data_IF_198618163921
#
_entry.id   IF_198618163921
#
_cell.length_a   1.000
_cell.length_b   1.000
_cell.length_c   1.000
_cell.angle_alpha   90.00
_cell.angle_beta   90.00
_cell.angle_gamma   90.00
#
_symmetry.space_group_name_H-M   'P 1'
#
loop_
_entity.id
_entity.type
_entity.pdbx_description
1 polymer ?
#
# COMPACT_ATOMS: atom_id res chain seq x y z
N UNK A 1 -7.38 -2.53 35.50
CA UNK A 1 -8.75 -2.55 36.40
C UNK A 1 -10.21 -3.85 34.81
N UNK A 2 -9.65 -4.20 34.19
CA UNK A 2 -10.12 -4.79 32.87
C UNK A 2 -10.06 -6.33 32.94
N UNK A 3 -9.43 -6.63 33.64
CA UNK A 3 -8.66 -7.77 33.68
C UNK A 3 -9.45 -9.39 34.19
N UNK A 4 -10.42 -8.85 34.29
CA UNK A 4 -11.59 -10.17 35.08
C UNK A 4 -12.96 -10.21 34.68
N UNK A 5 -13.00 -9.53 33.77
CA UNK A 5 -14.84 -9.10 33.09
C UNK A 5 -14.55 -10.26 31.95
N UNK A 6 -15.11 -11.78 32.23
CA UNK A 6 -15.35 -12.09 31.08
C UNK A 6 -16.72 -11.72 30.07
N UNK A 7 -16.91 -10.40 30.39
CA UNK A 7 -18.57 -10.02 29.90
C UNK A 7 -17.84 -8.77 28.86
N UNK A 8 -16.73 -8.19 28.85
CA UNK A 8 -15.58 -7.65 28.44
C UNK A 8 -15.22 -8.31 27.10
N UNK A 9 -14.70 -9.27 27.55
CA UNK A 9 -14.22 -10.23 26.53
C UNK A 9 -14.91 -11.25 25.34
N UNK A 10 -15.88 -11.09 26.13
CA UNK A 10 -16.86 -11.69 25.14
C UNK A 10 -17.22 -10.64 24.41
N UNK A 11 -17.84 -9.25 24.62
CA UNK A 11 -18.15 -8.18 23.96
C UNK A 11 -17.27 -8.01 22.88
N UNK A 12 -16.36 -7.77 23.55
CA UNK A 12 -15.16 -7.58 22.23
C UNK A 12 -15.06 -7.99 21.39
N UNK A 13 -14.91 -9.61 21.17
CA UNK A 13 -14.85 -10.90 20.47
C UNK A 13 -15.76 -10.20 19.65
N UNK A 14 -17.28 -10.58 20.12
CA UNK A 14 -18.39 -10.21 18.82
C UNK A 14 -18.61 -8.99 18.12
N UNK A 15 -18.28 -7.73 19.15
CA UNK A 15 -18.07 -6.42 18.46
C UNK A 15 -17.11 -5.94 17.44
N UNK A 16 -15.77 -6.65 17.81
CA UNK A 16 -14.49 -6.32 17.30
C UNK A 16 -13.53 -7.47 16.28
N UNK A 17 -13.94 -8.66 16.81
CA UNK A 17 -13.49 -9.80 15.97
C UNK A 17 -14.80 -11.07 15.23
N UNK A 18 -16.13 -10.25 15.41
CA UNK A 18 -16.97 -11.64 14.88
C UNK A 18 -18.16 -10.17 14.19
N UNK A 19 -17.77 -8.79 14.27
CA UNK A 19 -18.79 -7.76 13.21
C UNK A 19 -19.13 -8.83 12.02
N UNK A 20 -20.02 -7.53 12.13
CA UNK A 20 -20.80 -8.27 10.75
C UNK A 20 -20.03 -7.55 9.34
N UNK A 21 -19.17 -6.77 9.60
CA UNK A 21 -18.42 -5.64 8.69
C UNK A 21 -17.56 -6.65 8.22
N UNK A 22 -16.76 -8.09 8.73
CA UNK A 22 -16.28 -9.10 8.76
C UNK A 22 -16.77 -10.34 7.35
N UNK A 23 -18.39 -9.82 7.29
CA UNK A 23 -18.82 -11.05 6.30
C UNK A 23 -18.47 -10.15 4.85
N UNK A 24 -19.07 -8.91 4.75
CA UNK A 24 -18.36 -8.09 3.64
C UNK A 24 -16.71 -7.72 3.34
N UNK A 25 -15.85 -7.34 3.97
CA UNK A 25 -15.00 -7.23 4.28
C UNK A 25 -14.04 -8.58 4.87
N UNK A 26 -13.80 -9.72 4.37
CA UNK A 26 -12.96 -10.64 5.52
C UNK A 26 -11.76 -10.26 5.59
N UNK A 27 -11.09 -10.38 6.82
CA UNK A 27 -9.66 -9.89 6.93
C UNK A 27 -9.38 -11.36 6.98
N UNK A 28 -8.05 -11.56 6.77
CA UNK A 28 -7.07 -12.88 6.92
C UNK A 28 -7.61 -13.67 8.57
N UNK A 29 -7.74 -15.09 8.08
CA UNK A 29 -8.36 -15.52 8.90
C UNK A 29 -7.36 -15.97 10.19
N UNK A 30 -6.17 -15.48 9.32
CA UNK A 30 -4.64 -16.29 10.61
C UNK A 30 -4.92 -15.22 11.46
N UNK A 31 -4.61 -13.94 11.23
CA UNK A 31 -4.31 -12.85 12.55
C UNK A 31 -6.18 -12.67 13.48
N UNK A 32 -7.00 -13.38 12.97
CA UNK A 32 -8.08 -13.47 13.66
C UNK A 32 -7.65 -14.67 14.81
N UNK A 33 -7.17 -15.25 14.45
CA UNK A 33 -6.80 -16.93 14.88
C UNK A 33 -5.35 -16.57 16.01
N UNK A 34 -4.64 -15.52 15.53
CA UNK A 34 -3.85 -15.32 16.35
C UNK A 34 -3.71 -14.69 17.31
N UNK A 35 -4.79 -13.61 17.25
CA UNK A 35 -5.34 -12.81 18.80
C UNK A 35 -6.29 -13.74 19.74
N UNK A 36 -6.97 -14.35 19.14
CA UNK A 36 -8.13 -15.49 19.46
C UNK A 36 -7.12 -16.53 20.22
N UNK A 37 -6.15 -17.06 19.85
CA UNK A 37 -5.52 -17.78 20.71
C UNK A 37 -4.48 -17.17 21.81
N UNK A 38 -4.16 -15.90 21.68
CA UNK A 38 -3.42 -15.04 22.27
C UNK A 38 -4.52 -14.80 23.93
N UNK A 39 -5.21 -14.25 23.43
CA UNK A 39 -6.54 -13.98 24.58
C UNK A 39 -6.96 -15.50 24.97
N UNK A 40 -7.05 -16.39 24.72
CA UNK A 40 -7.86 -17.86 25.19
C UNK A 40 -6.89 -18.18 26.01
N UNK A 41 -5.37 -18.41 25.72
CA UNK A 41 -4.08 -18.55 26.59
C UNK A 41 -3.62 -17.07 27.66
N UNK A 42 -4.44 -16.02 27.50
CA UNK A 42 -4.03 -15.13 28.68
C UNK A 42 -5.43 -15.68 29.93
N UNK A 43 -6.79 -15.68 29.08
CA UNK A 43 -7.79 -15.67 30.19
C UNK A 43 -7.57 -17.27 30.85
N UNK A 44 -6.92 -18.39 30.27
CA UNK A 44 -6.84 -19.61 31.04
C UNK A 44 -5.45 -19.89 31.73
N UNK A 45 -4.57 -18.21 31.61
CA UNK A 45 -3.57 -18.27 32.65
C UNK A 45 -4.28 -17.29 33.52
N UNK A 46 -5.42 -16.20 33.77
CA UNK A 46 -5.38 -15.66 34.81
C UNK A 46 -7.04 -16.67 34.77
N UNK A 47 -6.66 -18.03 35.30
CA UNK A 47 -7.80 -19.29 35.52
C UNK A 47 -9.53 -18.70 35.51
N UNK A 48 -9.53 -17.56 34.16
CA UNK A 48 -10.89 -17.18 33.88
C UNK A 48 -11.24 -18.49 33.10
N UNK A 49 -12.65 -18.77 33.06
CA UNK A 49 -13.56 -19.87 32.25
C UNK A 49 -13.74 -18.93 30.71
N UNK A 50 -12.69 -19.87 29.98
CA UNK A 50 -12.99 -19.18 28.27
C UNK A 50 -14.21 -19.83 27.92
N UNK A 51 -15.01 -19.14 27.02
CA UNK A 51 -16.69 -19.81 27.02
C UNK A 51 -16.48 -20.43 25.75
N UNK A 52 -17.11 -21.21 25.91
CA UNK A 52 -17.36 -22.50 24.02
C UNK A 52 -17.73 -21.56 22.98
N UNK A 53 -18.04 -20.26 23.06
CA UNK A 53 -18.44 -19.13 22.09
C UNK A 53 -16.93 -18.79 21.25
N UNK A 54 -15.89 -19.02 22.28
CA UNK A 54 -14.72 -18.90 21.88
C UNK A 54 -14.05 -19.01 21.45
N UNK A 55 -13.95 -20.48 21.66
CA UNK A 55 -13.13 -21.94 20.82
C UNK A 55 -14.26 -22.32 19.41
N UNK A 56 -15.39 -21.86 19.45
CA UNK A 56 -16.02 -22.17 18.58
C UNK A 56 -15.91 -20.93 17.52
N UNK A 57 -15.44 -19.81 17.48
CA UNK A 57 -15.08 -18.88 16.62
C UNK A 57 -13.76 -19.41 16.12
N UNK A 58 -12.64 -19.79 17.64
CA UNK A 58 -10.90 -20.04 17.12
C UNK A 58 -11.16 -21.44 15.80
N UNK A 59 -12.07 -22.09 16.46
CA UNK A 59 -12.01 -23.69 15.11
C UNK A 59 -12.66 -22.88 13.94
N UNK A 60 -13.39 -22.15 13.89
CA UNK A 60 -13.88 -21.83 12.74
C UNK A 60 -12.73 -20.98 11.63
N UNK A 61 -11.65 -20.32 12.46
CA UNK A 61 -10.78 -19.43 11.73
C UNK A 61 -9.20 -20.74 11.31
N UNK A 62 -10.00 -21.87 12.00
CA UNK A 62 -8.21 -23.43 11.56
C UNK A 62 -7.99 -23.33 10.30
N UNK A 63 -9.37 -23.56 8.89
CA UNK A 63 -9.37 -23.36 7.98
C UNK A 63 -9.33 -21.99 6.77
N UNK A 64 -8.64 -21.88 6.31
CA UNK A 64 -8.29 -20.91 6.03
C UNK A 64 -8.18 -21.45 4.72
N UNK A 65 -9.64 -21.16 3.46
CA UNK A 65 -9.85 -21.61 1.92
C UNK A 65 -9.43 -20.13 1.56
N UNK A 66 -9.71 -19.02 2.01
CA UNK A 66 -10.03 -17.48 1.22
C UNK A 66 -8.74 -17.25 0.30
N UNK A 67 -8.53 -17.10 -0.83
CA UNK A 67 -7.83 -16.42 -1.64
C UNK A 67 -7.17 -15.33 -1.41
N UNK A 68 -8.54 -14.36 -0.87
CA UNK A 68 -8.72 -12.78 -0.62
C UNK A 68 -8.90 -12.42 0.90
N UNK A 69 -8.62 -11.17 1.03
CA UNK A 69 -8.71 -10.75 2.46
C UNK A 69 -8.89 -9.25 1.43
N UNK A 70 -9.12 -8.59 2.65
CA UNK A 70 -9.53 -6.76 2.82
C UNK A 70 -8.61 -6.13 3.61
N UNK A 71 -8.46 -5.22 3.53
CA UNK A 71 -7.51 -4.07 4.52
C UNK A 71 -8.50 -2.74 4.32
N UNK A 72 -8.73 -2.58 5.34
CA UNK A 72 -9.63 -1.30 5.58
C UNK A 72 -8.71 -0.13 6.33
N UNK A 73 -8.77 0.94 5.93
CA UNK A 73 -7.65 1.80 6.44
C UNK A 73 -8.56 3.32 6.37
N UNK A 74 -8.44 3.91 7.93
CA UNK A 74 -9.13 4.54 8.09
C UNK A 74 -8.72 6.21 8.13
N UNK A 75 -9.49 7.57 8.65
CA UNK A 75 -8.76 8.69 8.83
C UNK A 75 -8.48 8.45 10.19
N UNK A 76 -7.21 9.81 10.62
CA UNK A 76 -6.58 9.73 12.11
C UNK A 76 -7.18 9.61 13.30
N UNK A 77 -8.73 10.38 12.59
CA UNK A 77 -9.90 10.29 13.85
C UNK A 77 -10.94 9.23 13.68
N UNK A 78 -10.78 8.16 13.10
CA UNK A 78 -11.43 7.34 13.36
C UNK A 78 -12.88 7.10 12.52
N UNK A 79 -13.21 8.50 12.19
CA UNK A 79 -14.38 8.73 11.61
C UNK A 79 -15.16 8.33 10.41
N UNK A 80 -13.96 7.80 9.30
CA UNK A 80 -14.02 7.85 8.36
C UNK A 80 -13.90 6.88 7.72
N UNK A 81 -14.29 5.72 6.48
CA UNK A 81 -13.21 4.79 6.05
C UNK A 81 -12.14 5.58 4.38
N UNK A 82 -11.06 5.50 4.65
CA UNK A 82 -10.14 6.39 3.77
C UNK A 82 -10.01 5.43 2.32
N UNK A 83 -9.85 4.28 2.63
CA UNK A 83 -9.88 3.43 1.73
C UNK A 83 -9.59 1.85 1.99
N UNK A 84 -9.92 0.99 0.97
CA UNK A 84 -10.67 -0.43 1.30
C UNK A 84 -9.43 -0.88 0.18
N UNK A 85 -8.49 -2.43 0.34
CA UNK A 85 -8.54 -2.69 -0.63
C UNK A 85 -8.51 -3.58 0.01
N UNK A 86 -8.89 -4.91 -1.36
CA UNK A 86 -8.57 -6.46 -1.58
C UNK A 86 -7.68 -6.71 -2.16
N UNK A 87 -6.72 -7.58 -1.52
CA UNK A 87 -5.61 -8.47 -1.66
C UNK A 87 -5.50 -9.86 -1.46
N UNK A 88 -4.42 -10.61 -2.01
CA UNK A 88 -4.11 -11.93 -1.91
C UNK A 88 -3.82 -12.19 -0.56
N UNK A 89 -4.16 -13.49 0.33
CA UNK A 89 -3.79 -14.13 1.16
C UNK A 89 -2.40 -14.95 1.16
N UNK A 90 -1.21 -14.78 -0.06
CA UNK A 90 -0.72 -15.23 -0.69
C UNK A 90 0.26 -14.27 -1.22
N UNK A 91 1.24 -13.51 -0.84
CA UNK A 91 2.39 -12.63 -0.98
C UNK A 91 2.69 -12.87 -1.92
N UNK A 92 2.86 -14.00 -2.79
CA UNK A 92 3.71 -14.25 -4.27
C UNK A 92 2.70 -15.42 -4.66
N UNK A 93 1.55 -15.40 -5.87
CA UNK A 93 0.82 -15.86 -6.40
C UNK A 93 0.45 -15.91 -7.70
N UNK A 94 0.22 -16.80 -8.67
CA UNK A 94 -0.51 -17.05 -9.88
C UNK A 94 0.55 -16.07 -11.00
N UNK A 95 2.17 -16.71 -10.56
CA UNK A 95 3.10 -15.83 -11.26
C UNK A 95 3.36 -14.38 -11.11
N UNK A 96 2.77 -14.13 -10.49
CA UNK A 96 2.85 -12.22 -10.07
C UNK A 96 2.99 -11.93 -8.83
N UNK A 97 3.73 -10.91 -8.06
CA UNK A 97 4.00 -9.87 -7.09
C UNK A 97 2.99 -9.18 -6.98
N UNK A 98 2.09 -8.53 -8.09
CA UNK A 98 0.79 -7.50 -7.58
C UNK A 98 0.18 -7.70 -7.12
N UNK A 99 -0.45 -8.98 -6.53
CA UNK A 99 -2.13 -9.31 -5.99
C UNK A 99 -1.79 -8.82 -4.50
N UNK A 100 -0.79 -8.48 -3.95
CA UNK A 100 -0.51 -8.20 -2.07
C UNK A 100 -0.34 -6.79 -2.06
N UNK A 101 -0.32 -6.27 -0.82
CA UNK A 101 0.26 -4.98 -0.65
C UNK A 101 1.29 -5.19 -0.09
N UNK A 102 2.14 -4.24 -0.38
CA UNK A 102 3.66 -4.16 0.16
C UNK A 102 3.56 -3.13 0.74
N UNK A 103 5.09 -3.10 1.70
CA UNK A 103 5.16 -1.89 2.26
C UNK A 103 5.73 -0.69 1.97
N UNK A 104 6.16 -0.82 0.85
CA UNK A 104 6.30 0.72 -0.01
C UNK A 104 5.52 1.45 -0.43
N UNK A 105 4.45 1.01 -0.80
CA UNK A 105 2.71 1.46 -1.37
C UNK A 105 2.56 1.98 -0.34
N UNK A 106 2.09 1.52 1.07
CA UNK A 106 1.83 2.25 2.38
C UNK A 106 2.93 3.18 2.71
N UNK A 107 3.77 2.98 2.96
CA UNK A 107 4.47 4.28 3.01
C UNK A 107 4.43 5.22 2.28
N UNK A 108 4.83 5.03 0.97
CA UNK A 108 5.07 6.14 0.30
C UNK A 108 3.43 6.72 0.50
N UNK A 109 2.20 6.29 0.06
CA UNK A 109 0.95 6.85 0.45
C UNK A 109 0.64 7.69 1.57
N UNK A 110 1.54 7.37 2.91
CA UNK A 110 1.79 8.08 3.79
C UNK A 110 2.57 9.35 3.55
N UNK A 111 3.82 9.06 2.55
CA UNK A 111 4.72 10.54 2.14
C UNK A 111 3.88 11.86 1.93
N UNK A 112 3.36 11.12 0.51
CA UNK A 112 2.70 12.20 -0.36
C UNK A 112 1.24 12.90 0.39
N UNK A 113 0.47 12.12 1.77
CA UNK A 113 -0.57 12.74 2.01
C UNK A 113 0.22 13.69 3.12
N UNK A 114 1.56 13.51 3.47
CA UNK A 114 2.21 14.39 4.47
C UNK A 114 2.47 15.65 4.20
N UNK A 115 3.71 15.21 3.08
CA UNK A 115 4.82 16.55 2.67
C UNK A 115 4.11 16.44 0.90
N UNK A 116 3.07 16.74 0.19
CA UNK A 116 2.96 16.60 -0.98
C UNK A 116 1.27 17.49 -1.26
N UNK A 117 1.52 18.47 -2.10
CA UNK A 117 -0.16 18.64 -2.20
C UNK A 117 -0.72 18.47 -4.09
N UNK A 118 -1.06 17.54 -3.77
CA UNK A 118 -1.24 16.95 -5.63
C UNK A 118 -2.66 17.21 -5.81
N UNK A 119 -3.59 18.05 -5.41
CA UNK A 119 -4.37 18.82 -5.61
C UNK A 119 -4.61 19.58 -7.20
N UNK A 120 -5.30 19.12 -8.28
CA UNK A 120 -5.22 19.65 -9.33
C UNK A 120 -3.98 19.46 -10.17
N UNK A 121 -3.72 18.13 -9.79
CA UNK A 121 -2.24 17.59 -10.35
C UNK A 121 -2.78 16.17 -11.59
N UNK A 122 -2.09 15.78 -12.87
CA UNK A 122 -2.25 14.58 -12.70
C UNK A 122 -1.23 13.61 -12.71
N UNK A 123 -1.54 12.57 -11.72
CA UNK A 123 -0.48 11.42 -11.47
C UNK A 123 -0.67 10.24 -12.19
N UNK A 124 0.13 9.62 -12.39
CA UNK A 124 0.73 8.44 -12.85
C UNK A 124 1.24 7.35 -12.07
N UNK A 125 0.78 6.25 -11.33
CA UNK A 125 1.26 5.39 -11.09
C UNK A 125 1.70 4.21 -12.09
N UNK A 126 3.13 3.93 -11.56
CA UNK A 126 3.42 2.69 -12.73
C UNK A 126 3.65 1.19 -11.53
N UNK A 127 3.33 0.16 -11.77
CA UNK A 127 3.67 -0.65 -11.11
C UNK A 127 2.37 -0.94 -9.63
N UNK A 128 1.40 -0.49 -10.07
CA UNK A 128 -0.07 -0.47 -8.76
C UNK A 128 -0.41 -1.45 -7.92
N UNK A 129 0.11 -2.60 -8.79
CA UNK A 129 -0.36 -3.78 -8.00
C UNK A 129 -2.18 -3.70 -7.30
N UNK A 130 -2.11 -3.94 -5.77
CA UNK A 130 -3.59 -3.11 -5.76
C UNK A 130 -3.78 -1.83 -5.46
N UNK A 131 -3.16 -0.95 -6.43
CA UNK A 131 -3.26 0.39 -6.40
C UNK A 131 -3.56 1.42 -5.18
N UNK A 132 -3.12 0.71 -3.98
CA UNK A 132 -3.24 1.40 -2.68
C UNK A 132 -2.65 3.07 -2.79
N UNK A 133 -1.10 3.18 -3.22
CA UNK A 133 -0.65 4.79 -3.33
C UNK A 133 -1.43 5.72 -4.35
N UNK A 134 -1.89 5.54 -5.58
CA UNK A 134 -2.73 6.25 -6.36
C UNK A 134 -4.32 6.51 -5.82
N UNK A 135 -4.77 5.21 -5.47
CA UNK A 135 -6.27 5.57 -4.88
C UNK A 135 -5.99 6.51 -3.12
N UNK A 136 -5.48 6.32 -2.65
CA UNK A 136 -5.03 7.21 -1.31
C UNK A 136 -5.01 8.23 -2.20
N UNK A 137 -4.22 8.96 -2.68
CA UNK A 137 -3.72 10.18 -3.53
C UNK A 137 -5.06 10.97 -4.13
N UNK A 138 -6.09 9.89 -4.89
CA UNK A 138 -7.57 10.58 -5.17
C UNK A 138 -7.92 10.20 -4.15
N UNK A 139 -8.44 9.45 -3.34
CA UNK A 139 -8.80 10.27 -1.90
C UNK A 139 -8.89 11.83 -1.00
N UNK A 140 -7.15 11.91 -1.23
CA UNK A 140 -6.63 12.87 -0.08
C UNK A 140 -7.13 13.83 -0.53
N UNK A 141 -6.64 14.04 -2.04
CA UNK A 141 -6.54 15.52 -2.89
C UNK A 141 -7.62 15.68 -3.70
N UNK A 142 -8.01 17.17 -3.62
CA UNK A 142 -8.96 17.28 -4.91
C UNK A 142 -8.64 17.49 -6.22
N UNK A 143 -9.88 17.32 -7.33
CA UNK A 143 -9.38 17.83 -8.36
C UNK A 143 -7.71 16.87 -9.33
N UNK A 144 -7.93 16.21 -8.61
CA UNK A 144 -6.07 15.03 -9.32
C UNK A 144 -7.07 13.99 -10.41
N UNK A 145 -5.83 14.16 -11.23
CA UNK A 145 -6.62 12.95 -11.99
C UNK A 145 -5.49 11.73 -12.09
N UNK A 146 -5.86 10.55 -11.67
CA UNK A 146 -4.83 9.97 -10.82
C UNK A 146 -5.07 8.15 -12.48
N UNK A 147 -4.05 8.06 -13.06
CA UNK A 147 -3.89 7.21 -13.76
C UNK A 147 -3.01 6.19 -13.01
N UNK A 148 -3.44 4.85 -12.66
CA UNK A 148 -3.02 3.62 -11.93
C UNK A 148 -2.89 2.73 -13.34
N UNK A 149 -1.48 2.64 -13.13
CA UNK A 149 -0.80 1.34 -14.62
C UNK A 149 -0.22 0.24 -13.93
N UNK A 150 -0.59 -0.68 -14.25
CA UNK A 150 0.32 -2.29 -14.34
C UNK A 150 0.49 -3.25 -15.93
N UNK A 151 0.81 -4.37 -15.68
CA UNK A 151 0.52 -5.12 -16.75
C UNK A 151 0.25 -6.34 -16.48
N UNK A 152 0.22 -7.17 -15.64
CA UNK A 152 -0.36 -8.47 -15.77
C UNK A 152 -1.81 -8.54 -15.81
N UNK A 153 -2.82 -9.43 -16.59
CA UNK A 153 -4.15 -8.70 -16.21
C UNK A 153 -4.64 -9.44 -15.21
N UNK A 154 -4.10 -10.29 -14.37
CA UNK A 154 -4.96 -10.43 -13.26
C UNK A 154 -4.80 -9.12 -12.10
N UNK A 155 -3.52 -8.56 -12.57
CA UNK A 155 -3.65 -7.71 -11.40
C UNK A 155 -4.04 -6.91 -12.21
N UNK A 156 -4.50 -6.37 -13.44
CA UNK A 156 -5.39 -4.63 -13.92
C UNK A 156 -6.69 -5.31 -13.29
N UNK A 157 -7.38 -6.88 -13.38
CA UNK A 157 -8.87 -6.92 -13.03
C UNK A 157 -9.13 -6.26 -11.38
N UNK A 158 -7.64 -6.98 -10.64
CA UNK A 158 -7.74 -6.86 -8.88
C UNK A 158 -7.88 -5.39 -8.89
N UNK A 159 -6.99 -4.46 -9.63
CA UNK A 159 -6.65 -3.03 -9.70
C UNK A 159 -7.97 -2.43 -9.81
N UNK A 160 -8.53 -2.34 -11.32
CA UNK A 160 -10.01 -1.90 -11.28
C UNK A 160 -11.63 -2.67 -10.52
N UNK A 161 -11.35 -3.67 -9.67
CA UNK A 161 -12.15 -4.08 -8.56
C UNK A 161 -11.97 -2.91 -7.61
N UNK A 162 -10.44 -2.67 -7.14
CA UNK A 162 -10.49 -2.35 -5.74
C UNK A 162 -10.32 -0.42 -6.49
N UNK A 163 -10.29 -0.48 -7.90
CA UNK A 163 -10.70 1.66 -7.71
C UNK A 163 -12.43 1.42 -7.74
N UNK A 164 -12.90 0.44 -7.74
CA UNK A 164 -14.51 0.32 -7.79
C UNK A 164 -15.15 0.46 -6.50
N UNK A 165 -14.43 -0.15 -5.47
CA UNK A 165 -14.47 -0.40 -3.87
C UNK A 165 -14.43 0.98 -3.08
N UNK A 166 -13.74 1.98 -4.02
CA UNK A 166 -13.03 3.29 -3.35
C UNK A 166 -13.63 4.30 -4.05
N UNK A 167 -14.61 4.42 -5.62
CA UNK A 167 -14.96 5.43 -6.10
C UNK A 167 -16.10 6.20 -4.89
N UNK A 168 -16.61 7.35 -5.22
CA UNK A 168 -17.74 8.09 -4.32
C UNK A 168 -17.93 9.36 -5.32
N UNK A 169 -18.74 9.92 -5.02
CA UNK A 169 -18.65 11.35 -5.63
C UNK A 169 -18.12 12.48 -5.06
N UNK A 170 -17.08 12.55 -4.21
CA UNK A 170 -16.00 13.73 -3.77
C UNK A 170 -14.36 12.65 -4.14
N UNK A 171 -14.01 11.55 -5.11
CA UNK A 171 -13.63 10.75 -5.61
C UNK A 171 -13.02 11.59 -6.95
N UNK A 172 -11.36 12.11 -6.76
CA UNK A 172 -10.52 12.24 -7.93
C UNK A 172 -10.72 11.44 -8.77
N UNK A 173 -10.77 11.77 -10.34
CA UNK A 173 -11.08 10.76 -11.53
C UNK A 173 -9.81 9.62 -11.60
N UNK A 174 -10.18 8.44 -11.74
CA UNK A 174 -9.09 7.73 -11.65
C UNK A 174 -9.31 6.73 -12.70
N UNK A 175 -8.61 6.49 -13.46
CA UNK A 175 -8.76 5.12 -14.69
C UNK A 175 -7.33 4.47 -14.39
N UNK A 176 -7.78 2.93 -15.15
CA UNK A 176 -6.83 2.03 -15.17
C UNK A 176 -6.15 1.65 -16.25
N UNK A 177 -4.78 1.62 -16.44
CA UNK A 177 -4.04 1.23 -18.11
C UNK A 177 -2.89 0.32 -17.64
N UNK A 178 -2.84 -0.36 -18.94
CA UNK A 178 -1.91 -1.34 -19.30
C UNK A 178 -0.84 -0.95 -19.87
N UNK A 179 0.27 -0.65 -18.97
CA UNK A 179 1.29 -0.60 -19.34
C UNK A 179 2.95 -1.34 -20.01
N UNK A 180 2.71 -1.83 -20.66
CA UNK A 180 4.45 -2.56 -20.55
C UNK A 180 5.23 -1.70 -20.74
N UNK A 181 6.36 -1.49 -19.59
CA UNK A 181 7.98 -0.46 -19.34
C UNK A 181 8.30 -0.58 -20.78
N UNK A 182 8.66 -1.88 -21.20
CA UNK A 182 9.53 -2.58 -22.24
C UNK A 182 8.93 -1.64 -23.57
N UNK A 183 8.04 -1.51 -23.71
CA UNK A 183 7.31 -1.33 -24.94
C UNK A 183 6.16 0.33 -25.08
N UNK A 184 6.82 1.08 -23.99
CA UNK A 184 5.92 2.26 -23.47
C UNK A 184 6.07 3.63 -24.46
N UNK A 185 5.32 4.21 -24.52
CA UNK A 185 5.27 5.24 -25.54
C UNK A 185 4.37 6.31 -24.42
N UNK A 186 5.05 7.21 -24.69
CA UNK A 186 3.93 8.47 -24.03
C UNK A 186 2.72 8.71 -24.57
N UNK A 187 2.42 8.80 -25.69
CA UNK A 187 1.09 8.51 -26.70
C UNK A 187 -0.17 7.75 -26.27
N UNK A 188 0.65 6.49 -25.17
CA UNK A 188 -0.71 5.67 -24.47
C UNK A 188 -1.49 6.88 -23.27
N UNK A 189 -0.88 7.52 -23.14
CA UNK A 189 -1.12 8.30 -21.83
C UNK A 189 -2.50 9.05 -22.39
N UNK A 190 -3.78 9.34 -22.20
CA UNK A 190 -4.54 10.40 -22.33
C UNK A 190 -4.10 11.85 -21.95
N UNK A 191 -3.07 11.88 -21.48
CA UNK A 191 -2.01 13.08 -20.67
C UNK A 191 -0.89 12.99 -20.29
N UNK A 192 0.03 13.90 -20.26
CA UNK A 192 1.19 14.03 -19.91
C UNK A 192 1.06 14.21 -18.27
N UNK A 193 1.65 13.11 -17.37
CA UNK A 193 1.32 13.29 -15.73
C UNK A 193 2.47 14.35 -15.43
N UNK A 194 1.96 15.24 -14.77
CA UNK A 194 2.94 16.18 -13.57
C UNK A 194 3.63 15.36 -12.40
N UNK A 195 3.04 14.49 -11.76
CA UNK A 195 3.63 13.32 -11.11
C UNK A 195 3.94 12.24 -11.19
N UNK A 196 4.73 10.90 -11.42
CA UNK A 196 4.64 9.60 -11.46
C UNK A 196 5.23 9.43 -9.98
N UNK A 197 4.19 8.28 -9.79
CA UNK A 197 4.35 7.63 -8.41
C UNK A 197 4.79 5.60 -9.05
N UNK A 198 5.61 5.10 -7.93
CA UNK A 198 5.83 3.61 -8.11
C UNK A 198 6.13 3.81 -6.38
N UNK A 199 5.48 2.46 -6.38
CA UNK A 199 5.82 1.72 -5.30
C UNK A 199 5.78 0.49 -5.32
N UNK A 200 7.50 0.24 -4.61
CA UNK A 200 8.08 -1.60 -4.92
C UNK A 200 8.31 -2.21 -5.65
N UNK A 201 8.28 -0.82 -7.17
CA UNK A 201 8.94 -1.39 -8.19
C UNK A 201 9.99 -1.64 -8.75
N UNK A 202 11.51 -1.53 -7.70
CA UNK A 202 12.51 -1.87 -7.46
C UNK A 202 12.94 -3.10 -6.80
N UNK A 203 12.90 -4.11 -7.41
CA UNK A 203 13.07 -5.58 -7.24
C UNK A 203 13.67 -6.42 -8.08
N UNK A 204 13.64 -6.10 -9.44
CA UNK A 204 14.71 -7.02 -10.23
C UNK A 204 15.52 -6.09 -11.07
N UNK A 205 16.74 -5.74 -11.03
CA UNK A 205 17.72 -5.59 -11.99
C UNK A 205 17.63 -5.25 -13.51
N UNK A 206 16.94 -6.57 -13.91
CA UNK A 206 16.77 -6.65 -15.66
C UNK A 206 15.35 -5.74 -15.73
N UNK A 207 14.30 -5.01 -15.53
CA UNK A 207 13.06 -4.29 -15.23
C UNK A 207 13.51 -2.88 -15.61
N UNK A 208 14.94 -2.60 -14.36
CA UNK A 208 15.09 -1.31 -14.53
C UNK A 208 15.34 -0.33 -15.27
N UNK A 209 16.02 -0.74 -16.22
CA UNK A 209 16.01 -0.16 -17.48
C UNK A 209 14.53 0.13 -18.21
N UNK A 210 13.93 -0.44 -18.06
CA UNK A 210 12.48 -0.45 -18.62
C UNK A 210 11.90 0.99 -17.88
N UNK A 211 11.80 0.25 -16.62
CA UNK A 211 11.47 1.63 -15.63
C UNK A 211 12.12 2.98 -15.95
N UNK A 212 13.18 2.96 -15.81
CA UNK A 212 13.85 4.00 -16.01
C UNK A 212 13.60 5.26 -17.73
N UNK A 213 13.35 4.35 -18.55
CA UNK A 213 13.25 4.68 -19.80
C UNK A 213 11.49 5.44 -19.45
N UNK A 214 10.84 4.68 -18.84
CA UNK A 214 8.99 5.37 -18.49
C UNK A 214 9.41 6.40 -17.60
N UNK A 215 9.97 6.72 -16.41
CA UNK A 215 10.16 8.04 -15.89
C UNK A 215 10.75 9.14 -17.23
N UNK A 216 11.67 8.80 -17.67
CA UNK A 216 12.16 9.84 -18.77
C UNK A 216 11.14 10.53 -19.57
N UNK A 217 10.65 9.37 -20.04
CA UNK A 217 9.56 10.29 -21.19
C UNK A 217 8.40 10.70 -20.40
N UNK A 218 7.88 10.34 -19.35
CA UNK A 218 7.28 11.46 -18.02
C UNK A 218 7.45 11.77 -17.59
N UNK A 219 9.28 12.57 -17.38
CA UNK A 219 10.06 13.36 -16.83
C UNK A 219 10.04 14.94 -17.86
N UNK A 220 9.90 14.42 -18.83
CA UNK A 220 10.78 15.19 -20.43
C UNK A 220 9.58 16.34 -20.35
N UNK A 221 8.35 15.89 -19.69
CA UNK A 221 6.98 16.77 -20.44
C UNK A 221 7.49 17.85 -19.84
N UNK A 222 7.31 18.58 -18.94
CA UNK A 222 7.41 19.62 -18.19
C UNK A 222 8.84 19.90 -17.28
N UNK A 223 9.10 20.95 -16.86
CA UNK A 223 10.30 20.96 -15.87
C UNK A 223 9.80 21.14 -14.90
N UNK A 224 8.60 21.06 -14.21
CA UNK A 224 7.54 20.79 -13.20
C UNK A 224 7.91 19.36 -12.76
N UNK A 225 7.76 18.51 -13.40
CA UNK A 225 7.53 16.89 -13.77
C UNK A 225 8.78 16.24 -12.94
N UNK A 226 7.85 15.39 -11.91
CA UNK A 226 8.71 14.69 -10.81
C UNK A 226 8.32 13.80 -10.67
N UNK A 227 9.01 12.81 -10.04
CA UNK A 227 8.53 11.42 -9.81
C UNK A 227 9.09 11.00 -8.03
N UNK A 228 8.53 10.39 -7.42
CA UNK A 228 8.33 9.45 -6.16
C UNK A 228 8.47 8.27 -6.25
N UNK A 229 9.18 7.97 -6.41
CA UNK A 229 9.48 6.05 -6.13
C UNK A 229 10.22 5.37 -4.88
N UNK A 230 9.17 4.61 -4.17
CA UNK A 230 9.34 4.23 -2.84
C UNK A 230 10.05 2.78 -3.43
N UNK A 231 11.02 2.13 -2.48
CA UNK A 231 11.26 0.99 -2.61
C UNK A 231 11.85 0.56 -0.63
N UNK A 232 11.26 -0.87 -0.79
CA UNK A 232 11.89 -0.84 0.87
C UNK A 232 13.26 -1.90 0.43
N UNK A 233 14.38 -1.32 1.58
CA UNK A 233 15.94 -1.88 1.55
C UNK A 233 15.82 -3.50 1.80
N UNK A 234 15.38 -4.23 0.69
CA UNK A 234 15.39 -6.07 0.79
C UNK A 234 17.23 -6.54 0.36
N UNK A 235 17.26 -5.43 -0.64
CA UNK A 235 18.79 -5.51 -1.13
C UNK A 235 19.25 -4.06 -1.80
N UNK A 236 20.62 -3.96 -0.57
CA UNK A 236 21.33 -2.90 -1.65
C UNK A 236 21.92 -3.29 -2.98
N UNK A 237 22.18 -4.17 -3.42
CA UNK A 237 22.66 -4.40 -4.70
C UNK A 237 21.69 -4.07 -6.08
N UNK A 238 20.70 -4.34 -5.57
CA UNK A 238 19.06 -3.72 -6.47
C UNK A 238 19.10 -2.42 -6.60
N UNK A 239 19.17 -1.68 -5.11
CA UNK A 239 18.66 -0.14 -5.55
C UNK A 239 19.91 0.52 -5.83
N UNK A 240 21.50 -0.23 -5.73
CA UNK A 240 22.56 0.68 -5.87
C UNK A 240 22.59 0.81 -7.62
N UNK A 241 22.18 -0.39 -8.33
CA UNK A 241 21.85 -0.87 -9.37
C UNK A 241 20.56 0.08 -10.22
N UNK A 242 19.37 0.31 -9.56
CA UNK A 242 18.61 1.42 -9.86
C UNK A 242 18.84 3.03 -9.65
N UNK A 243 19.71 3.28 -8.46
CA UNK A 243 20.55 4.66 -9.16
C UNK A 243 21.11 4.71 -10.02
N UNK A 244 22.46 3.69 -10.58
CA UNK A 244 22.80 3.97 -11.82
C UNK A 244 22.25 4.22 -12.94
N UNK A 245 20.72 3.15 -12.71
CA UNK A 245 20.38 3.33 -14.02
C UNK A 245 19.56 4.54 -14.13
N UNK A 246 19.13 5.31 -13.13
CA UNK A 246 18.84 6.91 -13.36
C UNK A 246 20.12 7.68 -14.17
N UNK A 247 20.92 7.54 -13.56
CA UNK A 247 22.06 8.26 -13.81
C UNK A 247 22.42 8.34 -15.96
N UNK A 248 21.94 6.98 -16.02
CA UNK A 248 22.58 6.63 -17.19
C UNK A 248 21.16 6.93 -18.30
N UNK A 249 20.26 7.07 -17.75
CA UNK A 249 18.91 7.50 -18.31
C UNK A 249 18.93 9.44 -18.39
N UNK A 250 19.65 9.99 -17.91
CA UNK A 250 20.04 11.82 -17.63
C UNK A 250 18.72 11.65 -16.72
N UNK A 251 18.04 11.01 -16.13
CA UNK A 251 17.63 11.56 -14.42
C UNK A 251 18.37 11.81 -13.29
N UNK A 252 17.55 12.33 -12.18
CA UNK A 252 18.83 12.90 -11.17
C UNK A 252 17.68 13.00 -10.04
N UNK A 253 18.04 11.75 -9.19
CA UNK A 253 17.62 11.94 -7.39
C UNK A 253 17.85 13.11 -6.79
N UNK A 254 16.85 14.44 -7.01
CA UNK A 254 16.80 15.22 -5.81
C UNK A 254 16.60 15.41 -4.53
N UNK A 255 15.74 14.75 -3.97
CA UNK A 255 15.99 14.65 -2.45
C UNK A 255 15.98 12.77 -1.97
N UNK A 256 15.53 12.52 -0.95
CA UNK A 256 15.60 11.16 -0.27
C UNK A 256 15.26 10.84 0.69
N UNK A 257 14.09 10.12 1.09
CA UNK A 257 13.71 9.91 2.58
C UNK A 257 13.56 8.99 3.00
N UNK A 258 14.05 8.19 4.38
CA UNK A 258 14.30 7.08 4.88
C UNK A 258 12.90 7.41 5.43
N UNK A 259 12.28 6.19 5.51
CA UNK A 259 10.83 5.50 6.38
C UNK A 259 11.21 4.57 7.23
N UNK A 260 10.91 4.57 8.34
CA UNK A 260 11.67 3.42 9.64
C UNK A 260 10.66 4.17 10.69
N UNK A 261 9.62 2.73 11.45
CA UNK A 261 9.32 2.96 12.74
C UNK A 261 8.35 3.88 13.09
N UNK A 262 7.61 4.44 11.95
CA UNK A 262 6.99 6.07 11.79
C UNK A 262 7.62 6.86 11.92
N UNK A 263 8.77 7.56 11.51
CA UNK A 263 9.58 8.05 11.55
C UNK A 263 10.05 7.96 9.89
N UNK A 264 10.35 9.43 9.59
CA UNK A 264 10.61 10.21 7.91
C UNK A 264 11.80 10.89 8.88
N UNK A 265 13.13 10.43 7.95
CA UNK A 265 14.34 11.22 7.89
C UNK A 265 15.02 11.67 6.88
N UNK A 266 15.09 12.73 6.47
CA UNK A 266 15.12 13.51 5.26
C UNK A 266 17.12 13.86 5.58
N UNK A 267 17.66 14.08 3.85
CA UNK A 267 18.91 13.97 3.84
C UNK A 267 19.55 15.11 4.86
N UNK A 268 19.05 16.24 5.22
CA UNK A 268 19.31 17.11 6.28
C UNK A 268 19.83 16.93 7.34
N UNK A 269 18.98 15.78 7.85
CA UNK A 269 18.80 15.02 9.05
C UNK A 269 17.60 15.24 10.68
N UNK A 270 16.97 16.13 10.01
CA UNK A 270 15.53 16.11 10.21
C UNK A 270 14.51 15.15 10.23
N UNK A 271 13.71 14.97 11.18
CA UNK A 271 12.96 13.37 11.72
C UNK A 271 11.66 14.11 11.78
N UNK A 272 10.60 13.53 11.53
CA UNK A 272 9.33 14.36 11.39
C UNK A 272 8.72 12.50 11.83
N UNK A 273 7.80 12.52 13.02
CA UNK A 273 7.08 11.14 13.38
C UNK A 273 5.90 11.47 13.58
N UNK A 274 4.89 10.89 13.02
CA UNK A 274 3.50 10.66 12.25
C UNK A 274 3.00 9.51 12.54
N UNK A 275 1.66 9.92 13.32
CA UNK A 275 0.38 8.28 12.94
C UNK A 275 0.59 7.81 11.25
N UNK A 276 0.53 6.65 11.02
CA UNK A 276 0.04 6.26 9.59
C UNK A 276 -1.24 6.01 9.81
N UNK A 277 -1.85 6.97 8.87
CA UNK A 277 -3.21 6.03 7.95
C UNK A 277 -3.50 5.13 7.55
N UNK A 278 -1.87 5.10 6.66
CA UNK A 278 -1.93 3.54 5.77
C UNK A 278 -0.67 2.78 6.66
N UNK A 279 -1.02 1.75 7.88
CA UNK A 279 0.17 1.27 8.92
C UNK A 279 0.41 -0.69 7.68
N UNK A 280 1.56 -0.70 7.96
CA UNK A 280 1.90 -2.05 7.49
C UNK A 280 2.54 -2.88 8.52
N UNK A 281 2.16 -4.09 8.26
CA UNK A 281 2.87 -5.02 9.46
C UNK A 281 3.54 -6.06 8.83
N UNK A 282 4.94 -5.82 8.93
CA UNK A 282 5.76 -6.92 8.02
C UNK A 282 6.91 -7.35 9.37
N UNK A 283 7.21 -8.77 9.50
CA UNK A 283 8.18 -9.28 10.48
C UNK A 283 9.61 -8.70 9.78
N UNK A 284 9.74 -8.27 8.08
CA UNK A 284 10.99 -7.37 8.24
C UNK A 284 11.15 -6.40 8.55
N UNK A 285 12.45 -6.23 9.75
CA UNK A 285 13.07 -5.08 10.03
C UNK A 285 13.57 -4.47 8.63
N UNK A 286 12.86 -3.84 7.70
CA UNK A 286 13.71 -3.22 6.40
C UNK A 286 13.38 -1.34 6.24
N UNK A 287 13.81 -0.35 6.55
CA UNK A 287 12.95 0.64 6.07
C UNK A 287 12.52 0.58 4.59
N UNK A 288 12.14 2.06 4.15
CA UNK A 288 11.80 2.10 2.59
C UNK A 288 12.39 3.42 2.21
N UNK A 289 12.63 3.45 1.39
CA UNK A 289 13.65 5.20 0.80
C UNK A 289 12.70 5.35 0.04
N UNK A 290 12.51 6.36 0.33
CA UNK A 290 11.54 7.48 -1.17
C UNK A 290 12.48 8.20 -2.17
N UNK A 291 12.57 8.16 -3.24
CA UNK A 291 13.57 9.23 -3.85
C UNK A 291 12.52 9.83 -4.71
N UNK A 292 12.77 11.66 -4.53
CA UNK A 292 12.51 12.47 -5.19
C UNK A 292 13.20 12.42 -6.74
N UNK A 293 12.67 12.02 -8.12
CA UNK A 293 13.14 12.28 -9.04
C UNK A 293 12.93 12.81 -10.05
N UNK A 294 13.96 13.88 -11.07
CA UNK A 294 13.95 14.77 -11.68
C UNK A 294 14.56 14.62 -12.97
N UNK A 295 14.28 15.45 -13.85
CA UNK A 295 15.14 15.75 -14.96
C UNK A 295 16.46 16.47 -14.54
#
# INVERSE_FOLDING_TARGET
>A
MFLSDNQFYEKFVKSVLCNELLESYPIRKSYRRNLLKLLITELERLSMDVSDELYTIYASCMVDTMEWCYRIFLTSDLAEVLVVIRESTQQLCHGTTGLSLWQASCDLANFLSQFENLSCTKVLELGAGCGLTGIAVARTFRNCNVSLSDYDSKVLKQLEFNVQENLDETCSSIEVLNIDWTSFDITQLNSEPDVVIAADVVYDSKILPALCGVLKSCLQTSQKSRAYVASTLRDPLTLATFRKNIDTHGLRIKDEVRYQYETFTFLDGSKYRTATSFPHSSSLEAPTIIYEIVQ
#
